data_IF_087228746608
#
_entry.id   IF_087228746608
#
_cell.length_a   1.000
_cell.length_b   1.000
_cell.length_c   1.000
_cell.angle_alpha   90.00
_cell.angle_beta   90.00
_cell.angle_gamma   90.00
#
_symmetry.space_group_name_H-M   'P 1'
#
loop_
_entity.id
_entity.type
_entity.pdbx_description
1 polymer ?
#
# COMPACT_ATOMS: atom_id res chain seq x y z
N UNK A 1 2.98 -20.53 3.37
CA UNK A 1 2.26 -20.22 2.62
C UNK A 1 1.21 -19.67 3.46
N UNK A 2 0.73 -18.50 2.86
CA UNK A 2 -0.07 -17.92 3.21
C UNK A 2 -1.25 -17.56 3.00
N UNK A 3 -2.20 -18.09 3.95
CA UNK A 3 -3.94 -18.12 3.94
C UNK A 3 -4.18 -16.66 4.05
N UNK A 4 -4.86 -16.41 2.82
CA UNK A 4 -5.58 -14.94 2.99
C UNK A 4 -6.90 -14.67 3.39
N UNK A 5 -7.40 -15.85 3.77
CA UNK A 5 -8.32 -15.93 4.72
C UNK A 5 -8.35 -15.78 6.33
N UNK A 6 -7.01 -16.06 6.56
CA UNK A 6 -6.70 -15.76 7.70
C UNK A 6 -6.18 -14.36 8.01
N UNK A 7 -5.78 -13.96 7.07
CA UNK A 7 -4.92 -12.47 7.23
C UNK A 7 -6.05 -12.02 7.20
N UNK A 8 -7.23 -12.21 6.44
CA UNK A 8 -8.55 -10.98 6.49
C UNK A 8 -9.19 -10.54 8.01
N UNK A 9 -9.20 -12.18 8.44
CA UNK A 9 -10.05 -12.29 9.71
C UNK A 9 -9.33 -11.39 10.78
N UNK A 10 -7.86 -11.59 10.68
CA UNK A 10 -6.45 -11.16 11.89
C UNK A 10 -6.94 -9.53 11.86
N UNK A 11 -7.29 -8.99 10.52
CA UNK A 11 -7.06 -7.62 9.98
C UNK A 11 -8.35 -6.99 11.06
N UNK A 12 -9.79 -7.48 11.11
CA UNK A 12 -10.44 -7.22 11.68
C UNK A 12 -10.93 -7.57 13.05
N UNK A 13 -10.05 -8.60 13.48
CA UNK A 13 -10.26 -9.21 14.90
C UNK A 13 -9.23 -8.81 15.53
N UNK A 14 -8.09 -8.77 15.14
CA UNK A 14 -6.55 -8.13 16.01
C UNK A 14 -6.61 -6.80 16.37
N UNK A 15 -6.40 -6.48 17.75
CA UNK A 15 -6.49 -4.84 18.34
C UNK A 15 -5.21 -4.42 17.16
N UNK A 16 -5.21 -3.34 17.29
CA UNK A 16 -4.05 -2.32 16.93
C UNK A 16 -3.25 -2.31 17.28
N UNK A 17 -2.76 -2.05 18.95
CA UNK A 17 -1.62 -2.75 19.90
C UNK A 17 -0.81 -4.00 19.64
N UNK A 18 -2.08 -4.81 19.23
CA UNK A 18 -1.32 -6.29 18.92
C UNK A 18 -0.45 -6.42 17.59
N UNK A 19 -1.47 -5.31 16.78
CA UNK A 19 -0.81 -5.65 15.32
C UNK A 19 0.78 -4.58 14.97
N UNK A 20 1.08 -4.13 16.04
CA UNK A 20 1.84 -2.86 16.81
C UNK A 20 3.28 -3.90 16.89
N UNK A 21 2.82 -4.68 17.84
CA UNK A 21 3.53 -5.78 18.80
C UNK A 21 4.17 -6.87 17.52
N UNK A 22 3.24 -6.92 16.73
CA UNK A 22 3.88 -8.18 16.07
C UNK A 22 4.95 -7.39 14.54
N UNK A 23 4.52 -6.28 14.52
CA UNK A 23 5.45 -5.28 13.82
C UNK A 23 7.07 -5.19 14.04
N UNK A 24 6.64 -5.35 15.70
CA UNK A 24 7.67 -4.48 16.60
C UNK A 24 9.02 -6.12 16.22
N UNK A 25 7.93 -7.41 16.64
CA UNK A 25 8.82 -9.09 16.70
C UNK A 25 9.21 -8.77 15.34
N UNK A 26 8.52 -8.21 14.16
CA UNK A 26 8.68 -8.78 12.61
C UNK A 26 10.64 -8.28 12.18
N UNK A 27 10.23 -6.51 12.40
CA UNK A 27 11.48 -6.10 12.70
C UNK A 27 12.73 -6.33 13.36
N UNK A 28 12.94 -6.82 14.83
CA UNK A 28 13.10 -7.63 14.94
C UNK A 28 14.33 -8.69 14.08
N UNK A 29 12.86 -9.87 14.10
CA UNK A 29 13.37 -11.24 13.36
C UNK A 29 13.78 -10.86 11.92
N UNK A 30 13.86 -9.83 11.39
CA UNK A 30 14.24 -9.26 9.62
C UNK A 30 15.84 -8.40 10.48
N UNK A 31 16.09 -7.97 11.68
CA UNK A 31 17.32 -7.35 11.93
C UNK A 31 18.26 -8.98 11.89
N UNK A 32 17.86 -9.03 13.12
CA UNK A 32 18.47 -11.08 13.40
C UNK A 32 19.25 -11.86 12.08
N UNK A 33 18.43 -11.60 11.37
CA UNK A 33 18.58 -12.22 10.24
C UNK A 33 19.48 -11.04 8.98
N UNK A 34 19.88 -10.26 9.33
CA UNK A 34 21.13 -9.32 8.65
C UNK A 34 20.21 -8.43 7.95
N UNK A 35 19.03 -8.40 7.65
CA UNK A 35 18.31 -7.33 7.41
C UNK A 35 18.57 -5.93 7.98
N UNK A 36 19.26 -5.05 7.91
CA UNK A 36 19.27 -3.78 8.98
C UNK A 36 18.63 -2.72 8.12
N UNK A 37 17.81 -2.87 7.06
CA UNK A 37 17.01 -1.92 6.93
C UNK A 37 15.96 -2.68 5.63
N UNK A 38 14.60 -2.49 6.02
CA UNK A 38 13.55 -2.90 5.39
C UNK A 38 12.54 -1.65 4.95
N UNK A 39 11.88 -2.04 3.94
CA UNK A 39 11.08 -1.12 3.37
C UNK A 39 9.35 -1.90 3.02
N UNK A 40 8.60 -0.77 3.81
CA UNK A 40 7.31 -0.98 3.77
C UNK A 40 6.21 -0.46 3.18
N UNK A 41 5.66 -1.32 2.05
CA UNK A 41 5.22 -0.43 0.83
C UNK A 41 3.18 -0.91 1.10
N UNK A 42 3.31 -0.10 2.71
CA UNK A 42 2.00 -0.22 2.64
C UNK A 42 1.65 -1.92 3.83
N UNK A 43 0.80 -1.80 4.78
CA UNK A 43 -0.05 -2.54 5.48
C UNK A 43 -1.49 -2.54 4.99
N UNK A 44 -1.76 -3.69 5.53
CA UNK A 44 -3.27 -3.91 5.66
C UNK A 44 -4.22 -3.60 7.14
N UNK A 45 -3.42 -2.60 7.57
CA UNK A 45 -3.87 -2.35 8.86
C UNK A 45 -5.06 -1.48 9.03
N UNK A 46 -6.11 -1.49 9.76
CA UNK A 46 -7.19 -0.65 9.24
C UNK A 46 -6.86 1.14 9.54
N UNK A 47 -5.61 1.67 10.09
CA UNK A 47 -5.12 2.81 10.39
C UNK A 47 -3.97 3.19 10.27
N UNK A 48 -3.18 2.03 9.40
CA UNK A 48 -1.53 2.03 9.08
C UNK A 48 -0.37 2.93 9.92
N UNK A 49 -0.54 3.51 10.87
CA UNK A 49 -0.01 3.91 11.96
C UNK A 49 0.95 3.05 12.58
N UNK A 50 1.01 1.75 12.93
CA UNK A 50 1.51 1.18 14.02
C UNK A 50 2.89 1.12 13.48
N UNK A 51 3.09 0.68 11.92
CA UNK A 51 4.14 0.73 11.48
C UNK A 51 5.53 1.81 11.39
N UNK A 52 4.49 3.41 11.80
CA UNK A 52 5.69 4.56 11.95
C UNK A 52 6.03 4.46 13.38
N UNK A 53 4.60 4.27 14.12
CA UNK A 53 4.97 4.29 15.77
C UNK A 53 6.67 3.17 15.86
N UNK A 54 6.44 2.50 15.32
CA UNK A 54 7.80 1.23 15.78
C UNK A 54 8.89 1.72 14.60
N UNK A 55 8.82 2.61 13.71
CA UNK A 55 10.09 3.32 12.98
C UNK A 55 10.27 4.11 13.81
N UNK A 56 9.62 4.77 14.54
CA UNK A 56 10.17 6.13 15.77
C UNK A 56 10.40 5.87 16.69
N UNK A 57 9.99 4.91 17.37
CA UNK A 57 10.40 3.95 18.61
C UNK A 57 12.05 3.32 18.21
N UNK A 58 12.39 2.96 17.15
CA UNK A 58 13.96 2.28 16.09
C UNK A 58 14.65 3.36 16.35
N UNK A 59 14.07 4.29 15.56
CA UNK A 59 14.80 5.77 15.46
C UNK A 59 15.36 6.25 16.90
N UNK A 60 14.84 6.50 17.95
CA UNK A 60 14.53 6.95 19.52
C UNK A 60 15.46 6.19 20.24
N UNK A 61 15.89 4.75 19.68
CA UNK A 61 16.46 3.47 20.42
C UNK A 61 15.78 3.17 21.56
N UNK A 62 14.32 3.23 21.45
CA UNK A 62 13.82 2.71 22.50
C UNK A 62 13.24 1.26 22.43
N UNK A 63 13.47 0.72 21.21
CA UNK A 63 13.08 -1.03 20.89
C UNK A 63 14.55 -0.56 19.89
N UNK A 64 15.27 -2.04 19.65
CA UNK A 64 16.13 -2.62 18.65
C UNK A 64 15.28 -3.29 17.00
N UNK A 65 15.64 -3.10 15.97
CA UNK A 65 14.68 -3.45 14.77
C UNK A 65 15.53 -2.75 13.66
N UNK A 66 15.28 -3.44 12.39
CA UNK A 66 15.35 -2.95 11.38
C UNK A 66 15.19 -1.79 11.19
N UNK A 67 15.90 -0.64 10.40
CA UNK A 67 15.66 0.83 10.11
C UNK A 67 14.23 0.28 8.72
N UNK A 68 13.35 1.43 8.86
CA UNK A 68 11.89 1.10 8.61
C UNK A 68 11.59 2.45 7.55
N UNK A 69 11.66 1.87 5.97
CA UNK A 69 11.05 3.27 5.21
C UNK A 69 9.75 2.94 4.65
N UNK A 70 8.49 3.62 5.30
CA UNK A 70 7.61 3.32 4.97
C UNK A 70 6.80 4.03 4.34
N UNK A 71 5.27 3.34 3.13
CA UNK A 71 4.30 3.62 3.11
C UNK A 71 2.85 2.99 4.45
N UNK A 72 2.73 4.08 4.91
CA UNK A 72 1.86 3.79 6.28
C UNK A 72 0.76 2.49 5.71
N UNK A 73 -0.08 3.33 4.57
CA UNK A 73 -0.88 2.70 3.92
C UNK A 73 -1.03 2.57 1.99
N UNK A 74 -1.45 1.93 1.48
CA UNK A 74 -1.58 1.90 0.53
C UNK A 74 -2.71 2.85 -0.38
N UNK A 75 -2.40 3.42 -1.23
CA UNK A 75 -4.12 4.27 -1.63
C UNK A 75 -4.45 3.38 -2.56
N UNK A 76 -6.01 3.13 -3.12
CA UNK A 76 -6.42 2.06 -4.02
C UNK A 76 -7.91 2.61 -4.21
N UNK A 77 -8.32 2.34 -5.39
CA UNK A 77 -9.87 3.09 -6.26
C UNK A 77 -10.87 1.59 -5.42
N UNK A 78 -12.04 2.08 -5.09
CA UNK A 78 -12.89 1.41 -4.36
C UNK A 78 -13.50 0.69 -5.52
N UNK A 79 -13.52 -0.78 -5.20
CA UNK A 79 -13.79 -2.27 -5.86
C UNK A 79 -12.31 -2.69 -6.70
N UNK A 80 -10.87 -2.31 -6.47
CA UNK A 80 -10.24 -2.63 -6.72
C UNK A 80 -9.11 -3.92 -5.84
N UNK A 81 -7.73 -3.88 -6.15
CA UNK A 81 -7.13 -5.01 -5.82
C UNK A 81 -6.86 -4.79 -4.11
N UNK A 82 -6.69 -3.34 -3.63
CA UNK A 82 -6.26 -3.29 -2.21
C UNK A 82 -7.98 -2.79 -1.33
N UNK A 83 -9.05 -3.05 -2.44
CA UNK A 83 -10.17 -2.55 -1.46
C UNK A 83 -10.78 -4.14 -0.72
N UNK A 84 -10.54 -4.45 0.46
CA UNK A 84 -10.43 -5.68 1.53
C UNK A 84 -12.01 -5.82 1.50
N UNK A 85 -12.74 -4.57 1.79
CA UNK A 85 -14.23 -4.84 1.24
C UNK A 85 -14.94 -5.37 0.75
N UNK A 86 -14.36 -5.70 -0.61
CA UNK A 86 -14.88 -6.48 -1.68
C UNK A 86 -15.19 -8.38 -1.06
N UNK A 87 -14.30 -8.98 0.35
CA UNK A 87 -14.56 -9.95 0.82
C UNK A 87 -16.24 -10.06 1.30
N UNK A 88 -16.82 -8.94 1.63
CA UNK A 88 -17.80 -8.72 2.07
C UNK A 88 -19.46 -7.96 1.37
N UNK A 89 -18.76 -7.72 -0.09
CA UNK A 89 -19.95 -7.94 -0.85
C UNK A 89 -21.31 -7.72 -1.23
N UNK A 90 -21.33 -9.49 -0.69
CA UNK A 90 -22.85 -9.81 -0.60
C UNK A 90 -23.48 -9.24 0.63
N UNK A 91 -22.76 -8.56 1.84
CA UNK A 91 -23.60 -7.88 2.75
C UNK A 91 -22.60 -6.74 2.89
N UNK A 92 -23.92 -5.90 2.53
CA UNK A 92 -23.53 -4.49 2.36
C UNK A 92 -23.46 -3.58 3.87
N UNK A 93 -23.58 -3.94 4.80
CA UNK A 93 -23.59 -3.58 6.02
C UNK A 93 -22.38 -3.71 6.29
N UNK A 94 -21.55 -5.18 6.29
CA UNK A 94 -20.28 -5.07 6.40
C UNK A 94 -19.60 -4.45 5.85
N UNK A 95 -19.95 -4.49 4.48
CA UNK A 95 -19.24 -3.87 3.33
C UNK A 95 -18.64 -2.35 3.62
N UNK A 96 -19.59 -1.29 3.87
CA UNK A 96 -19.62 -0.61 4.26
C UNK A 96 -19.16 0.32 5.25
N UNK A 97 -19.27 -1.13 6.76
CA UNK A 97 -18.13 -0.71 7.42
C UNK A 97 -16.92 -0.71 7.20
N UNK A 98 -16.27 -1.91 6.23
CA UNK A 98 -14.96 -1.79 6.16
C UNK A 98 -14.12 -1.18 5.63
N UNK A 99 -15.18 -0.36 4.59
CA UNK A 99 -15.08 0.69 3.68
C UNK A 99 -15.01 2.16 4.60
N UNK A 100 -14.97 2.40 5.50
CA UNK A 100 -15.33 3.31 6.59
C UNK A 100 -14.56 3.46 7.39
N UNK A 101 -13.26 2.18 7.61
CA UNK A 101 -12.74 2.15 8.38
C UNK A 101 -10.98 2.03 7.47
N UNK A 102 -10.99 2.20 6.01
CA UNK A 102 -9.79 2.82 5.15
C UNK A 102 -10.02 3.74 4.61
N UNK A 103 -8.99 4.99 5.35
CA UNK A 103 -8.91 6.46 4.75
C UNK A 103 -7.98 6.45 3.47
N UNK A 104 -7.61 5.15 2.88
CA UNK A 104 -6.85 5.34 1.79
C UNK A 104 -8.02 4.73 0.61
N UNK A 105 -8.75 4.46 0.93
CA UNK A 105 -9.44 4.02 -0.44
C UNK A 105 -10.74 4.69 -1.03
N UNK A 106 -10.77 5.01 -1.96
CA UNK A 106 -12.08 5.99 -2.83
C UNK A 106 -11.90 6.16 -4.35
N UNK A 107 -12.45 6.84 -4.73
CA UNK A 107 -12.22 7.59 -6.30
C UNK A 107 -12.15 9.02 -6.21
N UNK A 108 -11.73 9.31 -7.73
CA UNK A 108 -11.93 10.56 -7.95
C UNK A 108 -10.35 10.98 -7.61
N UNK A 109 -10.03 12.33 -8.45
CA UNK A 109 -8.49 13.45 -8.25
C UNK A 109 -8.58 13.69 -6.64
N UNK A 110 -9.47 14.54 -6.29
CA UNK A 110 -9.32 15.56 -5.22
C UNK A 110 -9.33 14.07 -4.13
N UNK A 111 -9.85 13.02 -4.27
CA UNK A 111 -9.61 12.26 -3.59
C UNK A 111 -8.33 11.79 -3.12
N UNK A 112 -7.60 11.70 -3.95
CA UNK A 112 -6.37 10.67 -4.07
C UNK A 112 -5.14 12.24 -3.77
N UNK A 113 -5.48 13.77 -3.83
CA UNK A 113 -4.84 14.84 -3.68
C UNK A 113 -4.86 14.57 -2.21
N UNK A 114 -5.80 14.42 -1.91
CA UNK A 114 -6.02 14.74 -0.14
C UNK A 114 -5.32 13.41 0.67
N UNK A 115 -5.75 12.05 -0.11
CA UNK A 115 -5.34 11.45 0.65
C UNK A 115 -3.59 10.86 0.60
N UNK A 116 -2.97 12.00 -0.72
CA UNK A 116 -1.30 12.03 -0.37
C UNK A 116 -1.24 12.76 0.19
N UNK A 117 -1.56 13.88 0.71
CA UNK A 117 -1.25 14.72 1.73
C UNK A 117 -1.75 14.23 2.81
N UNK A 118 -2.08 13.31 3.36
CA UNK A 118 -2.78 12.92 4.71
C UNK A 118 -2.04 12.10 4.96
N UNK A 119 -1.30 11.11 4.07
CA UNK A 119 0.02 9.84 4.36
C UNK A 119 1.49 10.88 4.51
N UNK A 120 1.50 12.00 3.93
CA UNK A 120 2.39 12.93 4.15
C UNK A 120 2.52 13.54 5.85
N UNK A 121 1.16 14.06 5.81
CA UNK A 121 0.85 14.70 7.08
C UNK A 121 1.57 13.50 8.30
N UNK A 122 0.77 11.80 8.17
CA UNK A 122 1.24 11.23 9.24
C UNK A 122 2.89 10.67 9.13
N UNK A 123 3.48 11.16 7.98
CA UNK A 123 5.05 10.76 8.13
C UNK A 123 5.49 9.77 7.34
N UNK A 124 4.76 9.34 6.55
CA UNK A 124 5.15 8.40 4.94
C UNK A 124 6.01 8.95 4.08
N UNK A 125 6.98 7.76 4.55
CA UNK A 125 8.65 8.11 3.19
C UNK A 125 8.41 8.45 1.77
N UNK A 126 7.01 7.24 1.49
CA UNK A 126 6.62 7.35 0.06
C UNK A 126 5.86 6.99 0.21
N UNK A 127 4.74 7.39 -1.58
CA UNK A 127 3.24 6.91 -1.70
C UNK A 127 3.51 5.74 -2.13
N UNK A 128 2.42 4.53 -2.11
CA UNK A 128 1.82 3.72 -2.28
C UNK A 128 0.76 3.23 -2.72
N UNK A 129 0.43 2.95 -4.17
CA UNK A 129 -0.52 2.81 -5.05
C UNK A 129 -0.71 1.58 -5.31
N UNK A 130 -2.35 1.39 -5.76
CA UNK A 130 -2.45 -0.12 -6.63
C UNK A 130 -3.08 0.30 -7.84
N UNK A 131 -2.30 0.02 -9.04
CA UNK A 131 -2.57 0.72 -9.72
C UNK A 131 -3.21 0.15 -10.91
N UNK A 132 -2.66 -1.66 -10.77
CA UNK A 132 -3.66 -2.48 -10.82
C UNK A 132 -4.24 -3.43 -10.29
N UNK A 133 -4.90 -4.57 -11.13
CA UNK A 133 -5.68 -5.35 -10.11
C UNK A 133 -4.36 -6.72 -10.00
N UNK A 134 -5.03 -8.12 -9.54
CA UNK A 134 -3.47 -8.66 -9.12
C UNK A 134 -4.25 -10.34 -9.01
N UNK A 135 -3.97 -10.92 -8.53
CA UNK A 135 -3.98 -12.17 -7.92
C UNK A 135 -4.71 -13.00 -7.18
N UNK A 136 -4.65 -12.14 -5.79
CA UNK A 136 -5.30 -12.85 -4.32
C UNK A 136 -7.15 -12.06 -4.21
N UNK A 137 -7.34 -11.14 -4.77
CA UNK A 137 -8.60 -10.69 -5.03
C UNK A 137 -9.53 -11.12 -5.64
N UNK A 138 -11.05 -11.36 -5.21
CA UNK A 138 -11.74 -12.00 -5.87
C UNK A 138 -12.66 -11.44 -6.78
N UNK A 139 -12.78 -11.33 -8.54
CA UNK A 139 -13.16 -10.52 -9.10
C UNK A 139 -12.47 -9.59 -9.96
N UNK A 140 -10.92 -10.07 -9.60
CA UNK A 140 -9.89 -9.15 -9.65
C UNK A 140 -8.88 -9.97 -11.12
N UNK A 141 -8.61 -8.97 -12.11
CA UNK A 141 -7.31 -9.52 -13.21
C UNK A 141 -6.16 -8.54 -13.08
N UNK A 142 -4.85 -9.13 -12.69
CA UNK A 142 -3.60 -8.24 -13.00
C UNK A 142 -3.67 -7.60 -14.29
N UNK A 143 -4.38 -7.65 -15.39
CA UNK A 143 -4.65 -7.03 -16.49
C UNK A 143 -5.19 -5.74 -16.84
N UNK A 144 -6.02 -5.70 -15.22
CA UNK A 144 -7.23 -4.68 -15.56
C UNK A 144 -6.30 -3.05 -15.10
N UNK A 145 -6.51 -2.09 -15.70
CA UNK A 145 -5.86 -0.86 -14.94
C UNK A 145 -7.50 -0.44 -13.83
N UNK A 146 -6.69 -0.34 -12.54
CA UNK A 146 -8.06 0.14 -11.35
C UNK A 146 -7.91 1.44 -10.74
N UNK A 147 -6.83 2.08 -11.17
CA UNK A 147 -7.17 3.99 -11.11
C UNK A 147 -6.93 4.39 -12.96
N UNK A 148 -8.06 5.63 -12.88
CA UNK A 148 -8.16 6.60 -14.27
C UNK A 148 -6.45 7.29 -14.20
N UNK A 149 -6.38 7.52 -15.30
CA UNK A 149 -5.25 8.40 -16.00
C UNK A 149 -5.38 9.49 -14.91
N UNK A 150 -6.24 9.73 -14.27
CA UNK A 150 -6.12 12.37 -14.13
C UNK A 150 -5.79 11.32 -12.38
N UNK A 151 -6.18 10.16 -11.89
CA UNK A 151 -6.23 9.98 -10.65
C UNK A 151 -5.04 9.34 -10.46
N UNK A 152 -3.86 9.11 -10.99
CA UNK A 152 -2.70 8.06 -11.05
C UNK A 152 -1.62 9.45 -11.45
N UNK A 153 -2.20 10.53 -12.36
CA UNK A 153 -1.34 11.61 -12.36
C UNK A 153 -1.26 12.90 -11.23
N UNK A 154 -2.73 12.66 -11.07
CA UNK A 154 -2.92 13.68 -9.47
C UNK A 154 -2.11 12.82 -8.28
N UNK A 155 -2.18 11.87 -8.21
CA UNK A 155 -1.22 11.09 -7.03
C UNK A 155 0.23 11.55 -7.18
N UNK A 156 0.86 11.38 -8.28
CA UNK A 156 2.74 10.92 -8.37
C UNK A 156 2.54 13.01 -8.52
N UNK A 157 1.81 13.71 -9.14
CA UNK A 157 2.04 15.38 -9.01
C UNK A 157 2.09 15.97 -7.85
N UNK A 158 0.97 15.02 -6.70
CA UNK A 158 1.00 15.79 -5.70
C UNK A 158 2.43 15.19 -4.89
N UNK A 159 2.63 14.25 -4.80
CA UNK A 159 3.56 13.07 -4.16
C UNK A 159 5.24 14.49 -4.32
N UNK A 160 5.25 14.17 -5.78
CA UNK A 160 6.37 14.91 -6.40
C UNK A 160 6.57 16.19 -5.48
N UNK A 161 5.50 17.53 -6.12
CA UNK A 161 5.52 18.66 -5.21
C UNK A 161 6.00 18.81 -3.89
N UNK A 162 5.62 17.83 -2.97
CA UNK A 162 5.93 17.38 -1.68
C UNK A 162 7.30 16.90 -1.37
N UNK A 163 7.98 16.53 -2.62
CA UNK A 163 9.39 16.00 -2.81
C UNK A 163 9.33 14.25 -1.83
N UNK A 164 8.19 13.64 -2.30
CA UNK A 164 7.47 11.97 -2.23
C UNK A 164 7.70 10.97 -3.19
N UNK A 165 8.60 9.83 -3.16
CA UNK A 165 8.37 9.26 -4.47
C UNK A 165 7.11 8.45 -4.47
N UNK A 166 6.76 7.74 -5.55
CA UNK A 166 5.41 7.07 -5.89
C UNK A 166 5.96 5.93 -6.22
N UNK A 167 5.26 4.33 -5.64
CA UNK A 167 5.38 2.88 -5.77
C UNK A 167 4.25 2.61 -6.39
N UNK A 168 4.15 1.38 -7.21
CA UNK A 168 2.52 1.06 -7.90
C UNK A 168 3.02 -0.69 -7.79
N UNK A 169 1.96 -1.06 -7.39
CA UNK A 169 1.55 -2.77 -7.29
C UNK A 169 1.09 -2.26 -8.82
N UNK A 170 1.30 -3.33 -9.30
CA UNK A 170 1.95 -2.99 -11.41
C UNK A 170 2.04 -4.63 -11.93
N UNK A 171 1.32 -5.45 -12.67
CA UNK A 171 1.48 -6.43 -13.21
C UNK A 171 1.79 -6.14 -14.91
N UNK A 172 1.23 -6.18 -15.38
CA UNK A 172 0.82 -5.77 -17.29
C UNK A 172 1.81 -4.66 -17.55
N UNK A 173 2.20 -5.16 -19.16
CA UNK A 173 2.88 -4.34 -19.66
C UNK A 173 2.59 -2.77 -20.01
N UNK A 174 1.08 -2.73 -20.27
CA UNK A 174 0.81 -1.86 -21.19
C UNK A 174 0.42 -0.47 -19.77
N UNK A 175 0.93 -1.23 -18.63
CA UNK A 175 0.66 -0.54 -17.59
C UNK A 175 1.64 0.02 -16.97
N UNK A 176 2.49 -0.73 -16.89
CA UNK A 176 4.20 -0.16 -16.12
C UNK A 176 5.07 0.83 -17.44
N UNK A 177 4.17 0.30 -18.70
CA UNK A 177 5.16 1.37 -19.77
C UNK A 177 4.16 2.95 -19.56
N UNK A 178 2.98 3.08 -18.93
CA UNK A 178 1.99 3.99 -18.83
C UNK A 178 2.37 4.73 -17.35
N UNK A 179 2.72 3.94 -16.56
CA UNK A 179 3.12 4.59 -15.21
C UNK A 179 4.68 5.22 -15.76
N UNK A 180 5.59 4.36 -16.02
CA UNK A 180 6.81 5.27 -16.36
C UNK A 180 6.67 6.59 -17.13
N UNK A 181 5.76 6.65 -18.36
CA UNK A 181 5.35 7.80 -18.95
C UNK A 181 4.76 8.94 -17.93
N UNK A 182 4.09 8.62 -16.78
CA UNK A 182 3.79 9.63 -15.79
C UNK A 182 4.77 9.79 -14.58
N UNK A 183 5.78 9.11 -15.04
CA UNK A 183 7.08 9.41 -13.93
C UNK A 183 6.91 9.04 -12.63
N UNK A 184 5.93 7.64 -12.99
CA UNK A 184 6.55 6.60 -11.28
C UNK A 184 8.00 6.39 -10.69
N UNK A 185 8.12 6.38 -9.75
CA UNK A 185 9.70 6.28 -9.49
C UNK A 185 10.16 4.43 -8.58
N UNK A 186 8.93 3.74 -8.59
CA UNK A 186 9.29 2.75 -8.20
C UNK A 186 7.74 1.48 -8.47
N UNK A 187 8.15 0.45 -9.16
CA UNK A 187 7.32 -0.48 -9.41
C UNK A 187 7.10 -1.94 -8.81
N UNK A 188 6.50 -2.79 -8.19
CA UNK A 188 6.47 -4.18 -7.41
C UNK A 188 5.58 -4.68 -8.03
N UNK A 189 6.57 -6.13 -7.83
CA UNK A 189 5.87 -7.28 -8.58
C UNK A 189 6.81 -7.61 -10.08
N UNK A 190 6.10 -6.20 -11.10
CA UNK A 190 6.20 -6.08 -12.69
C UNK A 190 6.73 -7.60 -13.10
N UNK A 191 5.50 -8.85 -12.52
CA UNK A 191 6.23 -10.72 -12.89
C UNK A 191 5.50 -10.51 -14.59
N UNK A 192 5.11 -9.85 -15.16
CA UNK A 192 4.74 -9.82 -16.91
C UNK A 192 5.46 -8.69 -17.34
N UNK A 193 6.44 -8.70 -16.85
CA UNK A 193 7.25 -7.09 -17.27
C UNK A 193 8.01 -7.95 -18.84
N UNK A 194 8.04 -7.26 -19.92
CA UNK A 194 9.04 -7.86 -21.07
C UNK A 194 9.81 -6.54 -21.48
N UNK A 195 11.19 -6.86 -21.89
CA UNK A 195 12.26 -6.34 -22.45
C UNK A 195 12.33 -5.25 -22.72
N UNK A 196 11.55 -4.45 -23.57
CA UNK A 196 11.48 -3.57 -23.98
C UNK A 196 11.19 -2.39 -22.82
N UNK A 197 10.17 -2.91 -21.95
CA UNK A 197 9.41 -2.12 -20.43
C UNK A 197 10.97 -2.04 -19.66
N UNK A 198 11.88 -2.84 -19.82
CA UNK A 198 12.73 -3.12 -18.27
C UNK A 198 13.74 -2.02 -19.53
N UNK A 199 13.77 -1.82 -20.16
CA UNK A 199 14.66 -0.83 -21.08
C UNK A 199 14.28 0.65 -20.79
N UNK A 200 13.12 0.84 -20.50
CA UNK A 200 12.37 2.41 -19.94
C UNK A 200 12.98 2.80 -19.57
#
# INVERSE_FOLDING_TARGET
YIDWHTIREEVYTTSEEAKTIAIIRTAQKTLSRGFTTVRHPGGITSNGFGVLDVKRAIEKGYITGSRIVAAPRFLCAAGSHGDLSQGFARNPELSNIVQNLRLSLGAGKDFFVNAVREEIKYGADFIKIMATGGFFTPYDNPSQQQMNDEELKAIMDTAHEWGKTVTAHVYSVDHMQKLIKFGIDGMEHCSLMDEETAQM
#
